data_IF_179369276220
#
_entry.id   IF_179369276220
#
_cell.length_a   1.000
_cell.length_b   1.000
_cell.length_c   1.000
_cell.angle_alpha   90.00
_cell.angle_beta   90.00
_cell.angle_gamma   90.00
#
_symmetry.space_group_name_H-M   'P 1'
#
loop_
_entity.id
_entity.type
_entity.pdbx_description
1 polymer ?
#
# COMPACT_ATOMS: atom_id res chain seq x y z
N UNK A 1 20.38 2.73 26.41
CA UNK A 1 22.24 2.00 27.40
C UNK A 1 22.31 0.58 26.95
N UNK A 2 23.71 0.80 26.38
CA UNK A 2 24.32 -0.65 26.02
C UNK A 2 23.25 -2.38 26.60
N UNK A 3 23.48 -2.11 27.85
CA UNK A 3 22.41 -3.61 28.41
C UNK A 3 21.31 -3.85 27.70
N UNK A 4 20.19 -3.09 26.94
CA UNK A 4 19.20 -2.94 26.42
C UNK A 4 19.18 -3.82 24.76
N UNK A 5 20.30 -3.60 24.40
CA UNK A 5 20.68 -4.49 23.03
C UNK A 5 21.02 -5.58 23.43
N UNK A 6 21.30 -6.73 24.00
CA UNK A 6 21.62 -7.64 24.58
C UNK A 6 20.07 -8.45 24.83
N UNK A 7 19.00 -8.34 25.16
CA UNK A 7 18.36 -8.78 25.25
C UNK A 7 17.27 -8.75 24.14
N UNK A 8 17.43 -8.00 23.04
CA UNK A 8 16.76 -8.42 21.72
C UNK A 8 16.57 -9.48 21.46
N UNK A 9 15.39 -9.87 20.42
CA UNK A 9 14.92 -10.89 19.62
C UNK A 9 16.27 -11.30 18.80
N UNK A 10 16.84 -12.69 18.19
CA UNK A 10 17.12 -13.37 16.78
C UNK A 10 16.08 -12.96 15.74
N UNK A 11 15.03 -12.25 16.27
CA UNK A 11 14.06 -13.19 14.98
C UNK A 11 14.05 -11.87 14.49
N UNK A 12 12.63 -11.83 13.13
CA UNK A 12 12.45 -10.34 12.02
C UNK A 12 11.46 -9.61 13.31
N UNK A 13 11.45 -8.41 12.96
CA UNK A 13 10.41 -7.71 13.17
C UNK A 13 10.63 -6.04 12.93
N UNK A 14 10.18 -5.66 13.58
CA UNK A 14 10.41 -3.95 13.56
C UNK A 14 10.80 -2.98 15.06
N UNK A 15 12.06 -2.34 14.92
CA UNK A 15 12.43 -2.12 16.43
C UNK A 15 12.94 -0.43 15.98
N UNK A 16 12.45 0.39 17.49
CA UNK A 16 12.18 1.68 17.79
C UNK A 16 12.97 2.41 18.61
N UNK A 17 13.58 3.20 18.33
CA UNK A 17 14.85 3.93 18.35
C UNK A 17 14.07 5.08 19.68
N UNK A 18 14.05 5.67 20.93
CA UNK A 18 13.33 6.33 21.42
C UNK A 18 14.49 7.05 22.32
N UNK A 19 13.54 8.74 22.36
CA UNK A 19 14.55 10.02 23.13
C UNK A 19 14.43 9.35 23.89
N UNK A 20 15.38 10.41 25.33
CA UNK A 20 15.51 11.12 26.63
C UNK A 20 13.91 11.01 27.17
N UNK A 21 12.92 12.21 26.55
CA UNK A 21 11.78 12.27 26.86
C UNK A 21 10.15 10.70 26.31
N UNK A 22 10.82 10.02 25.52
CA UNK A 22 10.36 9.08 25.41
C UNK A 22 9.55 8.46 24.25
N UNK A 23 10.30 9.82 23.19
CA UNK A 23 9.25 9.99 22.15
C UNK A 23 10.40 9.09 20.90
N UNK A 24 9.25 8.62 20.34
CA UNK A 24 10.21 7.58 19.13
C UNK A 24 10.43 8.55 17.85
N UNK A 25 11.84 8.73 17.62
CA UNK A 25 13.05 9.35 16.83
C UNK A 25 12.86 8.64 15.59
N UNK A 26 12.96 7.29 15.99
CA UNK A 26 12.77 6.47 14.00
C UNK A 26 12.69 4.98 14.45
N UNK A 27 12.06 4.17 13.15
CA UNK A 27 11.68 3.12 13.11
C UNK A 27 12.71 2.27 12.10
N UNK A 28 12.72 1.33 12.48
CA UNK A 28 13.16 0.29 11.14
C UNK A 28 13.12 -1.47 11.38
N UNK A 29 13.00 -1.82 10.27
CA UNK A 29 12.90 -3.63 10.49
C UNK A 29 14.13 -4.38 10.23
N UNK A 30 13.85 -5.44 10.62
CA UNK A 30 15.20 -6.22 10.53
C UNK A 30 14.72 -7.92 10.27
N UNK A 31 15.61 -8.75 9.71
CA UNK A 31 15.53 -10.17 9.62
C UNK A 31 16.04 -10.38 10.86
N UNK A 32 16.50 -9.74 11.85
CA UNK A 32 17.21 -10.61 12.80
C UNK A 32 17.91 -8.89 13.59
N UNK A 33 16.53 -8.52 14.47
CA UNK A 33 16.54 -7.59 15.33
C UNK A 33 17.61 -7.16 16.18
N UNK A 34 18.21 -8.06 16.93
CA UNK A 34 19.49 -8.20 17.94
C UNK A 34 20.49 -7.49 16.96
N UNK A 35 20.69 -8.24 15.55
CA UNK A 35 21.83 -7.36 14.65
C UNK A 35 22.03 -6.66 14.22
N UNK A 36 20.78 -6.30 14.12
CA UNK A 36 20.34 -4.86 12.95
C UNK A 36 19.97 -3.80 14.24
N UNK A 37 20.28 -3.69 15.20
CA UNK A 37 20.32 -2.96 16.24
C UNK A 37 21.98 -2.62 16.59
N UNK A 38 22.68 -3.91 16.97
CA UNK A 38 23.65 -3.85 16.96
C UNK A 38 24.69 -3.59 15.99
N UNK A 39 24.58 -3.54 15.17
CA UNK A 39 24.97 -2.75 14.01
C UNK A 39 24.91 -1.45 13.67
N UNK A 40 24.24 -0.64 14.35
CA UNK A 40 23.77 0.58 14.65
C UNK A 40 25.11 1.18 15.70
N UNK A 41 25.43 0.63 16.38
CA UNK A 41 26.04 1.03 18.01
C UNK A 41 27.38 0.41 17.41
N UNK A 42 27.54 -0.57 16.72
CA UNK A 42 29.48 -1.01 16.21
C UNK A 42 30.25 -0.26 14.79
N UNK A 43 29.40 0.70 14.39
CA UNK A 43 29.86 1.10 13.05
C UNK A 43 30.09 2.57 13.51
N UNK A 44 31.95 2.30 13.52
CA UNK A 44 32.66 3.52 13.82
C UNK A 44 32.28 4.52 12.65
N UNK A 45 31.38 4.79 12.05
CA UNK A 45 30.85 6.04 10.76
C UNK A 45 31.53 7.47 11.39
N UNK A 46 32.73 8.02 10.66
CA UNK A 46 33.13 9.30 11.07
C UNK A 46 31.84 10.45 10.68
N UNK A 47 30.59 10.08 9.85
CA UNK A 47 29.61 11.15 9.60
C UNK A 47 28.82 11.60 11.30
N UNK A 48 28.94 13.12 11.32
CA UNK A 48 28.87 13.62 12.59
C UNK A 48 27.58 13.48 13.10
N UNK A 49 26.60 13.88 11.84
CA UNK A 49 25.03 13.62 11.92
C UNK A 49 24.57 12.32 12.37
N UNK A 50 25.20 11.39 12.02
CA UNK A 50 25.01 9.97 12.02
C UNK A 50 25.20 9.67 14.15
N UNK A 51 26.46 10.36 14.78
CA UNK A 51 26.82 10.21 15.68
C UNK A 51 26.05 10.70 16.79
N UNK A 52 25.79 12.38 16.42
CA UNK A 52 24.62 13.10 17.15
C UNK A 52 22.96 11.99 17.11
N UNK A 53 23.04 11.60 16.14
CA UNK A 53 21.67 10.61 15.86
C UNK A 53 21.72 9.73 16.80
N UNK A 54 22.84 8.82 17.00
CA UNK A 54 23.23 7.94 17.96
C UNK A 54 23.33 8.33 19.56
N UNK A 55 23.65 9.35 19.61
CA UNK A 55 23.85 9.52 20.80
C UNK A 55 22.19 10.42 21.89
N UNK A 56 21.54 10.67 20.88
CA UNK A 56 20.01 10.78 21.68
C UNK A 56 19.26 9.70 21.92
N UNK A 57 19.83 8.30 21.22
CA UNK A 57 18.87 7.13 21.60
C UNK A 57 19.07 6.77 22.90
N UNK A 58 17.77 6.99 23.58
CA UNK A 58 17.86 6.56 25.52
C UNK A 58 17.12 4.96 25.75
N UNK A 59 16.39 4.42 25.11
CA UNK A 59 15.88 3.03 25.10
C UNK A 59 15.29 2.90 23.65
N UNK A 60 15.07 1.44 23.63
CA UNK A 60 14.97 0.64 22.17
C UNK A 60 13.83 -0.40 22.66
N UNK A 61 12.51 -0.21 21.82
CA UNK A 61 11.91 -1.94 21.99
C UNK A 61 11.65 -2.00 20.65
N UNK A 62 11.09 -3.36 20.48
CA UNK A 62 10.89 -3.93 19.12
C UNK A 62 9.24 -4.40 19.57
N UNK A 63 8.79 -4.73 18.35
CA UNK A 63 7.70 -5.40 17.69
C UNK A 63 8.12 -6.89 17.30
N UNK A 64 7.89 -7.92 17.22
CA UNK A 64 8.48 -9.56 16.45
C UNK A 64 7.29 -9.43 15.39
N UNK A 65 7.86 -10.33 14.62
CA UNK A 65 7.27 -10.30 13.25
C UNK A 65 7.66 -12.09 13.07
N UNK A 66 6.77 -12.54 12.47
CA UNK A 66 7.03 -14.08 11.88
C UNK A 66 7.70 -14.25 10.38
N UNK A 67 8.30 -12.90 9.64
CA UNK A 67 8.84 -13.04 8.43
C UNK A 67 9.21 -12.26 8.32
N UNK A 68 10.15 -11.64 7.01
CA UNK A 68 10.48 -10.37 6.53
C UNK A 68 9.56 -9.34 6.27
N UNK A 69 8.50 -10.14 4.99
CA UNK A 69 8.12 -9.28 4.89
C UNK A 69 6.81 -8.89 5.30
N UNK A 70 6.44 -9.09 6.78
CA UNK A 70 5.73 -8.61 7.54
C UNK A 70 6.25 -7.73 8.18
N UNK A 71 7.66 -7.33 8.48
CA UNK A 71 8.43 -6.63 8.93
C UNK A 71 8.39 -5.53 8.37
N UNK A 72 8.46 -5.63 6.94
CA UNK A 72 8.84 -4.84 6.26
C UNK A 72 7.04 -3.81 5.96
N UNK A 73 6.29 -4.37 6.15
CA UNK A 73 4.89 -4.04 5.80
C UNK A 73 4.57 -3.24 7.18
N UNK A 74 4.71 -3.94 8.34
CA UNK A 74 5.02 -2.86 9.84
C UNK A 74 6.12 -1.91 9.90
N UNK A 75 7.02 -1.96 9.43
CA UNK A 75 7.75 -0.88 9.59
C UNK A 75 7.12 0.60 8.55
N UNK A 76 7.09 0.17 6.85
CA UNK A 76 5.91 1.27 6.70
C UNK A 76 4.52 1.46 7.33
N UNK A 77 4.01 1.07 7.89
CA UNK A 77 2.76 1.43 8.29
C UNK A 77 3.33 2.01 9.89
N UNK A 78 4.00 2.29 10.59
CA UNK A 78 4.43 3.23 11.93
C UNK A 78 4.96 4.18 11.54
N UNK A 79 6.13 4.03 10.48
CA UNK A 79 6.65 5.19 10.16
C UNK A 79 5.57 6.29 9.31
N UNK A 80 4.43 6.08 8.70
CA UNK A 80 3.58 6.61 8.15
C UNK A 80 2.35 7.20 9.74
N UNK A 81 2.45 6.50 10.64
CA UNK A 81 1.45 6.74 12.06
C UNK A 81 2.22 7.70 12.65
N UNK A 82 3.75 6.84 12.99
CA UNK A 82 4.13 7.84 13.89
C UNK A 82 5.25 9.20 13.69
N UNK A 83 5.13 9.20 12.48
CA UNK A 83 6.10 10.03 11.32
C UNK A 83 7.42 10.78 12.36
N UNK A 84 8.15 9.71 12.84
CA UNK A 84 9.42 9.89 13.48
C UNK A 84 10.18 10.64 12.84
N UNK A 85 10.97 11.42 13.46
CA UNK A 85 12.01 12.62 12.94
C UNK A 85 13.32 12.23 12.04
N UNK A 86 13.85 10.83 12.59
CA UNK A 86 14.82 10.73 11.17
C UNK A 86 14.66 9.50 10.17
N UNK A 87 13.22 9.14 10.08
CA UNK A 87 12.63 8.10 9.15
C UNK A 87 12.47 9.07 7.23
N UNK A 88 13.36 9.91 7.18
CA UNK A 88 13.56 10.47 5.58
C UNK A 88 13.28 10.02 4.19
N UNK A 89 13.42 8.73 4.40
CA UNK A 89 13.38 8.40 3.15
C UNK A 89 11.60 7.94 2.97
N UNK A 90 11.00 7.43 4.06
CA UNK A 90 9.33 7.34 3.56
C UNK A 90 8.77 8.44 4.44
N UNK A 91 9.20 9.49 4.51
CA UNK A 91 8.63 10.65 5.28
C UNK A 91 8.30 11.50 4.22
N UNK A 92 8.17 11.18 2.62
CA UNK A 92 7.28 11.85 1.68
C UNK A 92 5.90 11.85 2.03
N UNK A 93 5.02 12.75 1.91
CA UNK A 93 3.39 13.44 1.23
C UNK A 93 3.45 12.85 0.21
N UNK A 94 2.86 11.28 0.14
CA UNK A 94 2.08 10.99 -1.27
C UNK A 94 1.34 11.65 -2.18
N UNK A 95 1.45 12.56 -2.82
CA UNK A 95 0.73 12.69 -3.48
C UNK A 95 0.16 11.69 -4.55
N UNK A 96 -1.09 11.57 -4.00
CA UNK A 96 -1.50 10.03 -4.18
C UNK A 96 -2.92 10.97 -5.39
N UNK A 97 -2.83 10.01 -6.35
CA UNK A 97 -3.75 10.47 -7.35
C UNK A 97 -4.82 9.34 -7.75
N UNK A 98 -6.15 9.55 -7.98
CA UNK A 98 -7.22 8.49 -8.23
C UNK A 98 -7.98 8.57 -9.08
N UNK A 99 -8.18 7.45 -9.48
CA UNK A 99 -9.45 8.04 -10.61
C UNK A 99 -10.83 7.67 -10.28
N UNK A 100 -11.75 8.91 -10.54
CA UNK A 100 -12.89 9.26 -10.12
C UNK A 100 -14.02 8.87 -11.32
N UNK A 101 -14.98 8.59 -10.81
CA UNK A 101 -16.23 8.25 -11.95
C UNK A 101 -17.03 9.51 -11.26
N UNK A 102 -18.06 10.00 -12.08
CA UNK A 102 -19.12 11.10 -11.88
C UNK A 102 -19.95 11.01 -13.02
N UNK A 103 -21.06 11.78 -12.71
CA UNK A 103 -22.50 12.41 -13.37
C UNK A 103 -22.16 13.64 -14.11
N UNK A 104 -22.82 13.98 -15.36
CA UNK A 104 -22.37 15.55 -15.06
C UNK A 104 -23.99 16.03 -15.17
N UNK A 105 -24.29 17.15 -15.85
CA UNK A 105 -25.44 17.45 -15.56
C UNK A 105 -26.39 17.10 -17.07
N UNK A 106 -25.79 16.56 -17.87
CA UNK A 106 -26.29 16.15 -19.23
C UNK A 106 -26.12 14.44 -19.27
N UNK A 107 -26.20 13.40 -17.57
CA UNK A 107 -26.42 12.23 -17.21
C UNK A 107 -25.39 11.48 -17.99
N UNK A 108 -24.09 12.01 -18.53
CA UNK A 108 -22.47 11.32 -18.62
C UNK A 108 -22.13 10.77 -17.79
N UNK A 109 -22.10 9.50 -17.54
CA UNK A 109 -20.64 8.98 -16.49
C UNK A 109 -19.29 9.29 -16.93
N UNK A 110 -18.55 10.01 -16.20
CA UNK A 110 -17.25 10.74 -16.89
C UNK A 110 -15.80 10.08 -15.95
N UNK A 111 -15.11 9.84 -16.81
CA UNK A 111 -13.84 9.14 -15.95
C UNK A 111 -12.38 10.47 -15.78
N UNK A 112 -12.06 10.53 -15.07
CA UNK A 112 -11.26 11.63 -14.58
C UNK A 112 -10.16 11.25 -13.49
N UNK A 113 -8.85 11.65 -13.81
CA UNK A 113 -8.02 11.73 -12.61
C UNK A 113 -7.55 12.93 -12.29
N UNK A 114 -7.42 12.90 -10.72
CA UNK A 114 -7.70 14.31 -9.73
C UNK A 114 -6.59 13.52 -8.79
N UNK A 115 -5.87 14.58 -8.42
CA UNK A 115 -5.60 14.47 -6.35
C UNK A 115 -6.48 13.45 -5.77
N UNK A 116 -6.04 12.75 -5.19
CA UNK A 116 -6.33 12.05 -4.22
C UNK A 116 -7.30 12.92 -3.33
N UNK A 117 -8.85 12.58 -3.33
CA UNK A 117 -9.49 13.65 -1.99
C UNK A 117 -10.14 12.48 -0.78
N UNK A 118 -10.09 13.44 0.11
CA UNK A 118 -10.97 12.45 1.39
C UNK A 118 -12.15 12.30 0.85
N UNK A 119 -12.72 11.38 1.55
CA UNK A 119 -14.56 10.87 1.17
C UNK A 119 -14.99 10.79 0.01
N UNK A 120 -14.45 11.05 -0.79
CA UNK A 120 -14.67 10.24 -2.74
C UNK A 120 -14.49 9.53 -3.17
N UNK A 121 -15.53 8.81 -3.35
CA UNK A 121 -15.40 7.28 -3.69
C UNK A 121 -14.42 7.68 -5.31
N UNK A 122 -13.65 6.19 -5.30
CA UNK A 122 -12.32 5.92 -6.19
C UNK A 122 -12.57 4.94 -6.77
N UNK A 123 -12.09 4.92 -7.46
CA UNK A 123 -12.63 3.48 -8.75
C UNK A 123 -10.55 2.86 -8.44
N UNK A 124 -9.64 3.55 -8.46
CA UNK A 124 -8.30 3.07 -8.56
C UNK A 124 -7.60 4.47 -7.83
N UNK A 125 -6.15 3.97 -7.25
CA UNK A 125 -4.61 4.63 -6.64
C UNK A 125 -4.09 4.55 -7.44
N UNK A 126 -2.88 5.61 -7.84
CA UNK A 126 -1.47 6.18 -8.68
C UNK A 126 -0.74 6.69 -7.74
N UNK A 127 0.42 6.60 -8.05
CA UNK A 127 1.22 7.17 -7.51
C UNK A 127 1.91 8.50 -8.19
N UNK A 128 1.65 8.48 -9.25
CA UNK A 128 2.38 9.41 -10.11
C UNK A 128 0.82 9.69 -11.41
N UNK A 129 0.88 11.12 -11.98
CA UNK A 129 -0.44 11.38 -12.31
C UNK A 129 -0.65 10.73 -13.59
N UNK A 130 0.92 10.86 -14.11
CA UNK A 130 1.06 9.62 -15.06
C UNK A 130 0.81 8.13 -15.53
N UNK A 131 0.75 7.83 -14.26
CA UNK A 131 0.21 6.12 -14.45
C UNK A 131 -1.40 6.13 -14.76
N UNK A 132 -1.78 7.09 -13.68
CA UNK A 132 -3.45 7.22 -13.98
C UNK A 132 -3.59 7.88 -15.57
N UNK A 133 -3.03 8.35 -16.11
CA UNK A 133 -3.70 8.83 -17.49
C UNK A 133 -3.27 7.80 -18.60
N UNK A 134 -1.87 7.07 -18.41
CA UNK A 134 -1.98 6.12 -19.02
C UNK A 134 -2.62 5.13 -19.02
N UNK A 135 -3.20 4.59 -17.91
CA UNK A 135 -3.90 4.03 -17.80
C UNK A 135 -5.79 4.17 -18.24
N UNK A 136 -6.43 5.89 -17.93
CA UNK A 136 -7.15 6.19 -18.81
C UNK A 136 -7.17 6.16 -20.05
N UNK A 137 -5.75 6.27 -20.97
CA UNK A 137 -5.78 5.96 -22.13
C UNK A 137 -6.02 5.06 -22.76
N UNK A 138 -5.40 3.65 -21.97
CA UNK A 138 -5.84 2.19 -22.49
C UNK A 138 -7.25 1.97 -22.62
N UNK A 139 -7.84 2.18 -21.44
CA UNK A 139 -9.17 2.55 -20.98
C UNK A 139 -9.99 3.17 -22.25
N UNK A 140 -9.87 4.65 -22.63
CA UNK A 140 -10.57 5.33 -23.56
C UNK A 140 -10.62 4.59 -25.30
N UNK A 141 -9.24 4.55 -25.31
CA UNK A 141 -8.70 3.37 -26.85
C UNK A 141 -9.65 2.09 -26.85
N UNK A 142 -9.50 1.25 -25.77
CA UNK A 142 -10.12 -0.19 -25.49
C UNK A 142 -11.57 -0.50 -25.49
N UNK A 143 -12.32 0.79 -24.92
CA UNK A 143 -13.80 0.48 -24.90
C UNK A 143 -14.06 2.10 -25.55
N UNK A 144 -13.87 2.12 -26.70
CA UNK A 144 -14.34 3.44 -27.47
C UNK A 144 -14.66 4.73 -26.49
N UNK A 145 -14.36 5.24 -25.90
CA UNK A 145 -14.69 6.14 -24.73
C UNK A 145 -14.25 7.35 -25.61
N UNK A 146 -15.60 8.25 -25.36
CA UNK A 146 -15.06 9.61 -25.58
C UNK A 146 -14.21 10.57 -24.89
N UNK A 147 -13.08 10.83 -25.78
CA UNK A 147 -11.28 11.76 -24.46
C UNK A 147 -11.84 12.98 -24.09
N UNK A 148 -13.34 13.82 -24.67
CA UNK A 148 -13.48 14.83 -23.60
C UNK A 148 -14.24 14.45 -22.63
N UNK A 149 -15.37 13.00 -22.77
CA UNK A 149 -15.85 13.29 -21.52
C UNK A 149 -14.98 12.66 -20.42
N UNK A 150 -13.82 11.66 -20.79
CA UNK A 150 -12.82 11.46 -20.09
C UNK A 150 -11.68 12.53 -19.87
N UNK A 151 -11.79 13.57 -20.25
CA UNK A 151 -10.86 14.61 -19.61
C UNK A 151 -9.48 14.46 -20.01
N UNK A 152 -9.19 13.55 -21.01
CA UNK A 152 -8.02 13.15 -21.76
C UNK A 152 -7.81 14.58 -22.94
N UNK A 153 -8.83 14.28 -23.76
CA UNK A 153 -8.26 16.14 -24.08
C UNK A 153 -9.60 17.02 -23.28
N UNK A 154 -8.79 18.36 -23.40
CA UNK A 154 -9.62 19.30 -22.51
C UNK A 154 -10.20 20.15 -23.42
N UNK A 155 -10.35 20.45 -24.90
CA UNK A 155 -10.93 21.36 -25.53
C UNK A 155 -12.58 21.34 -25.15
N UNK A 156 -13.06 22.24 -25.45
CA UNK A 156 -14.44 22.40 -25.35
C UNK A 156 -14.94 21.73 -26.67
N UNK A 157 -15.99 21.05 -26.40
CA UNK A 157 -16.99 20.51 -27.56
C UNK A 157 -17.28 21.51 -28.32
N UNK A 158 -16.49 21.24 -29.89
CA UNK A 158 -17.30 21.60 -31.03
C UNK A 158 -19.17 21.42 -30.77
N UNK A 159 -20.07 22.44 -31.96
CA UNK A 159 -21.69 21.53 -32.38
C UNK A 159 -21.03 20.60 -32.76
N UNK A 160 -20.44 20.31 -33.58
CA UNK A 160 -20.23 19.71 -34.98
C UNK A 160 -20.07 18.04 -33.99
N UNK A 161 -19.38 17.71 -32.81
CA UNK A 161 -18.82 16.83 -31.65
C UNK A 161 -20.39 16.48 -30.78
N UNK A 162 -20.92 17.70 -30.27
CA UNK A 162 -22.06 17.17 -29.70
C UNK A 162 -23.67 16.82 -30.19
N UNK A 163 -22.91 17.03 -31.69
CA UNK A 163 -24.33 16.23 -32.52
C UNK A 163 -23.92 14.90 -32.59
N UNK A 164 -22.67 14.78 -32.58
CA UNK A 164 -22.58 12.93 -32.81
C UNK A 164 -21.83 12.40 -31.71
N UNK A 165 -22.15 12.97 -30.43
CA UNK A 165 -21.67 12.52 -29.64
C UNK A 165 -23.29 11.14 -29.14
N UNK A 166 -23.09 10.28 -28.54
CA UNK A 166 -23.62 9.06 -28.12
C UNK A 166 -24.42 9.31 -26.96
N UNK A 167 -25.77 9.00 -27.02
CA UNK A 167 -26.26 9.45 -25.98
C UNK A 167 -26.11 8.79 -24.94
N UNK A 168 -26.25 9.51 -23.54
CA UNK A 168 -25.93 9.05 -22.30
C UNK A 168 -26.12 7.70 -21.98
N UNK A 169 -27.46 7.42 -22.58
CA UNK A 169 -27.46 5.41 -22.07
C UNK A 169 -26.70 4.71 -22.91
N UNK A 170 -26.45 4.91 -24.07
CA UNK A 170 -25.24 4.25 -24.64
C UNK A 170 -23.65 3.98 -24.48
N UNK A 171 -23.99 5.11 -23.69
CA UNK A 171 -22.47 5.86 -23.69
C UNK A 171 -22.37 5.56 -22.32
N UNK A 172 -22.82 5.60 -20.85
CA UNK A 172 -22.77 4.69 -19.80
C UNK A 172 -22.65 3.39 -19.42
N UNK A 173 -22.99 2.83 -20.68
CA UNK A 173 -22.79 1.09 -20.88
C UNK A 173 -21.56 1.05 -20.82
N UNK A 174 -20.63 1.41 -21.93
CA UNK A 174 -19.44 1.63 -22.05
C UNK A 174 -18.41 2.27 -20.97
N UNK A 175 -18.92 2.67 -20.08
CA UNK A 175 -18.34 3.32 -19.02
C UNK A 175 -18.18 2.21 -18.25
N UNK A 176 -19.48 1.74 -17.65
CA UNK A 176 -20.06 0.30 -16.83
C UNK A 176 -18.82 -0.73 -17.38
N UNK A 177 -18.75 -1.33 -18.38
CA UNK A 177 -17.94 -2.32 -19.36
C UNK A 177 -16.56 -1.88 -18.99
N UNK A 178 -15.79 -0.60 -18.95
CA UNK A 178 -14.31 -0.16 -18.60
C UNK A 178 -14.12 -0.77 -17.26
N UNK A 179 -14.98 -0.12 -16.55
CA UNK A 179 -14.80 -0.16 -14.81
C UNK A 179 -15.22 -1.35 -14.61
N UNK A 180 -15.93 -2.60 -15.23
CA UNK A 180 -15.95 -3.79 -14.68
C UNK A 180 -14.72 -4.70 -15.16
N UNK A 181 -14.21 -4.35 -16.29
CA UNK A 181 -13.48 -4.79 -16.76
C UNK A 181 -12.45 -4.63 -15.96
N UNK A 182 -11.59 -3.30 -15.60
CA UNK A 182 -10.61 -2.60 -14.92
C UNK A 182 -10.75 -3.47 -13.42
N UNK A 183 -12.04 -3.57 -12.46
CA UNK A 183 -12.25 -4.14 -11.71
C UNK A 183 -11.76 -5.71 -11.45
N UNK A 184 -12.23 -6.52 -12.55
CA UNK A 184 -11.84 -8.45 -13.18
C UNK A 184 -10.33 -8.41 -12.81
N UNK A 185 -9.65 -6.99 -13.85
CA UNK A 185 -7.80 -6.73 -13.47
C UNK A 185 -7.50 -6.74 -12.01
N UNK A 186 -8.11 -5.68 -11.41
CA UNK A 186 -7.39 -6.02 -10.31
C UNK A 186 -6.98 -6.98 -9.41
N UNK A 187 -5.90 -7.43 -9.40
CA UNK A 187 -5.94 -8.55 -8.36
C UNK A 187 -6.50 -8.82 -6.97
N UNK A 188 -7.09 -9.89 -6.86
CA UNK A 188 -7.14 -10.27 -5.26
C UNK A 188 -6.89 -11.43 -4.69
N UNK A 189 -5.89 -11.81 -3.93
CA UNK A 189 -5.13 -12.50 -3.69
C UNK A 189 -4.75 -12.51 -2.20
N UNK A 190 -4.52 -13.57 -1.06
CA UNK A 190 -3.98 -13.05 -0.12
C UNK A 190 -2.36 -13.99 -0.19
N UNK A 191 -1.57 -13.31 0.76
CA UNK A 191 -0.59 -14.60 0.98
C UNK A 191 -0.23 -15.04 2.16
N UNK A 192 -0.09 -15.96 2.05
CA UNK A 192 0.13 -16.94 3.47
C UNK A 192 1.33 -17.43 3.49
N UNK A 193 2.06 -16.93 4.69
CA UNK A 193 3.18 -17.58 5.45
C UNK A 193 3.38 -17.95 6.80
N UNK A 194 4.03 -18.43 7.41
CA UNK A 194 4.34 -19.26 8.93
C UNK A 194 4.22 -17.96 9.74
N UNK A 195 3.16 -18.26 10.78
CA UNK A 195 2.90 -17.45 12.03
C UNK A 195 4.02 -16.91 13.07
N UNK A 196 4.25 -16.49 14.11
CA UNK A 196 4.95 -17.11 15.09
C UNK A 196 4.98 -17.29 15.92
N UNK A 197 3.84 -18.45 16.09
CA UNK A 197 3.36 -19.35 16.63
C UNK A 197 3.08 -20.63 15.87
N UNK A 198 3.46 -22.25 16.36
CA UNK A 198 3.46 -23.06 15.46
C UNK A 198 1.97 -23.14 14.98
N UNK A 199 1.16 -22.91 15.19
CA UNK A 199 -0.66 -23.50 15.14
C UNK A 199 -1.26 -21.62 14.51
N UNK A 200 -0.68 -21.06 14.28
CA UNK A 200 -0.91 -19.96 13.59
C UNK A 200 -0.70 -19.48 12.06
N UNK A 201 -0.76 -19.13 11.26
CA UNK A 201 -0.41 -18.39 10.08
C UNK A 201 -0.17 -17.18 10.09
N UNK A 202 0.38 -16.55 9.49
CA UNK A 202 0.71 -15.02 9.09
C UNK A 202 -0.56 -14.89 7.77
N UNK A 203 -1.56 -13.99 7.58
CA UNK A 203 -2.09 -13.70 6.07
C UNK A 203 -1.37 -12.12 6.11
N UNK A 204 -1.08 -11.74 4.89
CA UNK A 204 -1.78 -10.34 4.61
C UNK A 204 -2.84 -10.48 3.21
N UNK A 205 -3.32 -9.47 3.15
CA UNK A 205 -4.83 -9.27 2.01
C UNK A 205 -4.29 -8.13 1.53
N UNK A 206 -3.92 -8.95 -0.19
CA UNK A 206 -4.53 -7.40 -1.32
C UNK A 206 -6.04 -7.78 -1.76
N UNK A 207 -6.66 -7.12 -1.90
CA UNK A 207 -7.71 -6.54 -2.43
C UNK A 207 -8.26 -5.29 -3.25
N UNK A 208 -9.07 -5.74 -4.61
CA UNK A 208 -8.85 -4.74 -5.84
C UNK A 208 -7.35 -4.41 -5.92
N UNK A 209 -6.30 -5.15 -5.86
CA UNK A 209 -4.77 -4.19 -5.88
C UNK A 209 -4.96 -3.49 -5.05
N UNK A 210 -5.11 -3.72 -3.64
CA UNK A 210 -5.03 -2.53 -2.59
C UNK A 210 -4.69 -2.97 -1.43
N UNK A 211 -3.51 -2.55 -0.95
CA UNK A 211 -3.27 -3.76 0.27
C UNK A 211 -4.57 -3.42 1.35
N UNK A 212 -4.76 -4.31 2.01
CA UNK A 212 -6.34 -4.22 2.98
C UNK A 212 -5.90 -4.58 4.30
N UNK A 213 -4.89 -5.37 4.64
CA UNK A 213 -4.40 -5.59 5.95
C UNK A 213 -3.95 -7.07 5.69
N UNK A 214 -3.48 -7.13 7.55
CA UNK A 214 -2.71 -7.91 7.54
C UNK A 214 -2.76 -8.55 9.37
N UNK A 215 -2.86 -10.21 9.42
CA UNK A 215 -3.13 -10.90 10.95
C UNK A 215 -2.43 -11.92 10.88
N UNK A 216 -3.30 -12.88 11.93
CA UNK A 216 -2.31 -14.22 11.74
C UNK A 216 -3.78 -14.81 12.23
N UNK A 217 -3.76 -15.71 12.00
CA UNK A 217 -5.09 -16.89 11.88
C UNK A 217 -4.77 -18.12 11.67
N UNK A 218 -5.40 -18.92 13.19
CA UNK A 218 -5.02 -20.59 13.36
C UNK A 218 -4.66 -21.20 11.65
N UNK A 219 -3.66 -22.20 11.95
CA UNK A 219 -3.46 -22.89 11.30
C UNK A 219 -4.46 -23.88 10.19
N UNK A 220 -5.62 -24.36 10.93
CA UNK A 220 -6.66 -25.62 10.87
C UNK A 220 -7.61 -24.73 9.97
N UNK A 221 -7.96 -22.96 9.98
CA UNK A 221 -8.16 -22.36 9.46
C UNK A 221 -9.14 -22.75 7.53
N UNK A 222 -9.85 -23.20 7.29
CA UNK A 222 -10.30 -23.34 5.82
C UNK A 222 -10.83 -21.92 5.18
N UNK A 223 -9.88 -21.35 4.04
CA UNK A 223 -10.05 -20.11 3.51
C UNK A 223 -10.89 -20.29 2.30
N UNK A 224 -12.08 -19.95 2.27
CA UNK A 224 -13.01 -20.07 1.18
C UNK A 224 -13.30 -18.68 0.73
N UNK A 225 -13.64 -17.21 1.16
CA UNK A 225 -13.65 -16.13 0.73
C UNK A 225 -12.47 -14.81 1.64
N UNK A 226 -12.60 -14.15 0.43
CA UNK A 226 -12.11 -12.51 1.58
C UNK A 226 -12.45 -12.33 2.42
N UNK A 227 -13.89 -12.39 2.56
CA UNK A 227 -14.85 -11.79 3.94
C UNK A 227 -14.36 -13.07 5.62
N UNK A 228 -14.47 -13.82 4.72
CA UNK A 228 -13.82 -14.88 6.15
C UNK A 228 -12.31 -14.45 6.75
N UNK A 229 -11.51 -13.86 6.11
CA UNK A 229 -10.40 -13.35 6.49
C UNK A 229 -9.72 -12.04 7.06
N UNK A 230 -11.39 -10.86 6.51
CA UNK A 230 -11.45 -9.89 7.34
C UNK A 230 -11.92 -9.94 8.44
N UNK A 231 -12.43 -11.29 9.23
CA UNK A 231 -12.84 -11.45 10.47
C UNK A 231 -11.80 -11.82 11.41
N UNK A 232 -10.11 -11.92 10.84
CA UNK A 232 -8.88 -11.87 11.23
C UNK A 232 -7.63 -11.36 11.21
N UNK A 233 -8.27 -10.33 10.34
CA UNK A 233 -7.15 -9.77 9.79
C UNK A 233 -7.72 -7.97 10.16
N UNK A 234 -6.22 -7.63 10.22
CA UNK A 234 -6.61 -5.71 11.27
C UNK A 234 -6.33 -5.00 9.99
N UNK A 235 -6.79 -4.18 9.99
CA UNK A 235 -7.41 -3.28 8.59
C UNK A 235 -5.77 -2.17 9.07
N UNK A 236 -5.23 -2.11 7.19
CA UNK A 236 -4.36 -1.39 7.47
C UNK A 236 -4.18 0.32 6.33
N UNK A 237 -3.45 1.13 6.68
CA UNK A 237 -3.33 2.16 5.65
C UNK A 237 -2.42 1.39 4.18
N UNK A 238 -2.95 1.69 2.94
CA UNK A 238 -2.46 1.13 1.54
C UNK A 238 -1.33 2.08 1.66
N UNK A 239 -0.35 1.50 0.98
CA UNK A 239 0.55 2.51 -0.12
C UNK A 239 1.72 1.34 -0.74
N UNK A 240 2.47 1.65 -1.06
CA UNK A 240 3.18 1.71 -2.30
C UNK A 240 4.67 0.81 -2.42
N UNK A 241 5.37 1.33 -1.20
CA UNK A 241 6.03 0.61 -0.32
C UNK A 241 5.80 -1.05 -0.08
N UNK A 242 4.63 -0.87 0.74
CA UNK A 242 3.46 -2.33 1.08
C UNK A 242 3.46 -3.29 -0.45
N UNK A 243 2.63 -2.27 -1.28
CA UNK A 243 2.46 -3.29 -2.52
C UNK A 243 3.11 -4.11 -3.09
N UNK A 244 4.62 -3.25 -3.33
CA UNK A 244 5.69 -3.40 -4.30
C UNK A 244 6.58 -4.28 -3.83
N UNK A 245 6.54 -4.60 -1.95
CA UNK A 245 7.33 -5.62 -1.61
C UNK A 245 6.02 -6.57 -1.44
N UNK A 246 4.82 -6.61 -1.48
CA UNK A 246 4.49 -7.44 -1.20
C UNK A 246 4.04 -8.16 -2.77
N UNK A 247 3.42 -7.45 -4.22
CA UNK A 247 3.89 -7.95 -5.23
C UNK A 247 5.13 -8.57 -5.38
N UNK A 248 6.33 -8.20 -5.29
CA UNK A 248 7.34 -8.31 -5.53
C UNK A 248 7.87 -10.11 -4.66
N UNK A 249 7.27 -10.25 -3.78
CA UNK A 249 7.56 -11.18 -2.50
C UNK A 249 6.63 -12.64 -3.49
N UNK A 250 5.34 -12.60 -3.76
CA UNK A 250 4.54 -12.95 -4.43
C UNK A 250 5.00 -13.52 -5.86
N UNK A 251 5.88 -12.50 -6.91
CA UNK A 251 6.51 -13.52 -8.04
C UNK A 251 7.27 -14.14 -7.48
N UNK A 252 8.45 -14.33 -6.52
CA UNK A 252 9.50 -14.75 -5.68
C UNK A 252 9.31 -16.18 -5.12
N UNK A 253 8.00 -16.04 -4.99
CA UNK A 253 7.38 -17.45 -3.99
C UNK A 253 5.86 -17.45 -4.68
N UNK A 254 5.41 -18.04 -5.66
CA UNK A 254 4.33 -18.57 -5.89
C UNK A 254 3.34 -19.09 -5.53
N UNK A 255 3.67 -20.35 -4.49
CA UNK A 255 3.04 -21.52 -3.67
C UNK A 255 2.64 -20.09 -2.48
N UNK A 256 2.96 -19.23 -1.92
CA UNK A 256 2.83 -18.49 -0.96
C UNK A 256 1.19 -17.76 -1.29
N UNK A 257 1.17 -17.58 -2.82
CA UNK A 257 -0.30 -16.77 -3.16
C UNK A 257 -1.88 -17.64 -3.24
N UNK A 258 -2.32 -16.98 -2.33
CA UNK A 258 -3.62 -17.79 -2.27
C UNK A 258 -4.66 -17.08 -3.10
N UNK A 259 -4.92 -17.62 -4.62
CA UNK A 259 -5.86 -16.81 -5.39
C UNK A 259 -7.32 -16.69 -4.59
N UNK A 260 -8.33 -16.35 -4.69
CA UNK A 260 -10.01 -16.61 -4.62
C UNK A 260 -10.36 -16.58 -6.22
N UNK A 261 -11.51 -17.58 -6.37
CA UNK A 261 -12.28 -17.49 -7.02
C UNK A 261 -13.70 -17.15 -7.14
#
# INVERSE_FOLDING_TARGET
TKPDIMHLPGCPGVYYFHDEKGTIIYVGKAINIKNRVSSHFTHNDPNRKRQNFLRLICKVTFKECATELEAIVLESTEIKKLWPKYNYSQKQPAQKFALYMFEDNRGYQRLAIDKKKKNVPQLYNFNLLHEGLVMLKKMVEQFELNEKLCFIDKTPFTEIELTQIEPPTSYNIKIKNAILALELQLPTFAVMDKGIKEEEKLCLLIERGSFWGMGYLPSSTTITSTSDLKNYLNPYADNDTIRNSIYSFVEKNPEKRISFL
#
